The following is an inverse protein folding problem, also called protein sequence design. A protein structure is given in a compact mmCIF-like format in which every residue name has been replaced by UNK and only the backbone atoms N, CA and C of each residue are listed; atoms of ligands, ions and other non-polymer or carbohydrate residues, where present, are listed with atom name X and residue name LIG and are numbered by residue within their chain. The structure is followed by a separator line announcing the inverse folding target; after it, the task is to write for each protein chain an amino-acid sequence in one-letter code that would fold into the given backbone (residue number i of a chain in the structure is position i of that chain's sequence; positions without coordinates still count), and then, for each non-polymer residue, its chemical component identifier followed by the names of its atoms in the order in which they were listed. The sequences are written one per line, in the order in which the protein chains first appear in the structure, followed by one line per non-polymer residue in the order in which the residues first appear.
data_IF_522718665592
#
_entry.id   IF_522718665592
#
_cell.length_a   1.000
_cell.length_b   1.000
_cell.length_c   1.000
_cell.angle_alpha   90.00
_cell.angle_beta   90.00
_cell.angle_gamma   90.00
#
_symmetry.space_group_name_H-M   'P 1'
#
loop_
_entity.id
_entity.type
_entity.pdbx_description
1 polymer ?
#
# COMPACT_ATOMS: atom_id res chain seq x y z
N UNK A 1 -14.07 -44.22 -46.17
CA UNK A 1 -14.43 -42.94 -47.70
C UNK A 1 -14.42 -41.74 -46.75
N UNK A 2 -13.25 -40.83 -47.49
CA UNK A 2 -12.60 -39.88 -46.48
C UNK A 2 -13.70 -38.73 -47.01
N UNK A 3 -14.41 -37.85 -46.05
CA UNK A 3 -14.96 -36.89 -45.43
C UNK A 3 -14.31 -35.50 -46.43
N UNK A 4 -14.82 -34.84 -47.33
CA UNK A 4 -14.38 -33.67 -48.17
C UNK A 4 -14.23 -32.22 -47.26
N UNK A 5 -13.26 -32.15 -46.61
CA UNK A 5 -13.40 -30.68 -46.12
C UNK A 5 -12.97 -29.77 -47.23
N UNK A 6 -14.08 -29.40 -47.85
CA UNK A 6 -13.60 -28.22 -48.75
C UNK A 6 -13.51 -27.06 -47.78
N UNK A 7 -11.96 -26.62 -47.48
CA UNK A 7 -11.11 -25.07 -47.13
C UNK A 7 -11.87 -24.07 -48.46
N UNK A 8 -12.68 -23.44 -47.90
CA UNK A 8 -12.65 -22.33 -48.97
C UNK A 8 -12.24 -21.33 -48.65
N UNK A 9 -11.08 -20.72 -48.64
CA UNK A 9 -10.28 -19.94 -48.80
C UNK A 9 -9.81 -18.64 -49.93
N UNK A 10 -11.25 -18.51 -50.13
CA UNK A 10 -10.99 -17.45 -51.28
C UNK A 10 -12.83 -17.23 -51.20
N UNK A 11 -12.86 -15.85 -50.36
CA UNK A 11 -13.86 -14.74 -50.95
C UNK A 11 -13.68 -13.73 -50.13
N UNK A 12 -13.13 -12.32 -50.49
CA UNK A 12 -13.93 -10.98 -50.33
C UNK A 12 -13.45 -10.37 -48.96
N UNK A 13 -12.53 -8.91 -49.00
CA UNK A 13 -12.21 -7.96 -49.98
C UNK A 13 -11.67 -6.97 -49.19
N UNK A 14 -10.75 -6.26 -49.42
CA UNK A 14 -10.17 -4.96 -49.35
C UNK A 14 -10.14 -4.60 -47.86
N UNK A 15 -10.04 -4.97 -46.67
CA UNK A 15 -10.13 -4.54 -44.99
C UNK A 15 -9.55 -4.16 -44.67
N UNK A 16 -8.91 -5.55 -44.03
CA UNK A 16 -8.19 -5.89 -43.14
C UNK A 16 -6.80 -5.25 -42.58
N UNK A 17 -6.58 -4.15 -43.33
CA UNK A 17 -4.92 -3.67 -43.18
C UNK A 17 -4.88 -2.16 -43.34
N UNK A 18 -6.68 -1.85 -43.05
CA UNK A 18 -6.84 -0.40 -42.62
C UNK A 18 -6.25 0.16 -41.17
N UNK A 19 -5.54 1.21 -41.65
CA UNK A 19 -4.37 1.82 -40.36
C UNK A 19 -5.43 2.13 -39.54
N UNK A 20 -5.40 2.61 -38.16
CA UNK A 20 -6.09 3.14 -37.28
C UNK A 20 -6.00 4.61 -37.43
N UNK A 21 -5.72 5.27 -38.17
CA UNK A 21 -5.80 6.82 -38.54
C UNK A 21 -6.60 6.89 -39.82
N UNK A 22 -6.90 5.64 -40.64
CA UNK A 22 -8.13 5.62 -42.07
C UNK A 22 -9.36 5.08 -40.80
N UNK A 23 -9.51 3.98 -40.13
CA UNK A 23 -10.27 4.17 -39.19
C UNK A 23 -11.02 4.95 -38.79
N UNK A 24 -10.27 6.04 -37.93
CA UNK A 24 -10.91 6.93 -37.11
C UNK A 24 -11.25 8.18 -38.42
N UNK A 25 -10.74 8.64 -39.58
CA UNK A 25 -11.19 9.38 -40.79
C UNK A 25 -12.74 8.76 -40.97
N UNK A 26 -12.61 7.61 -41.54
CA UNK A 26 -13.45 6.74 -41.71
C UNK A 26 -15.39 7.19 -40.80
N UNK A 27 -14.92 6.58 -39.74
CA UNK A 27 -15.92 6.61 -38.52
C UNK A 27 -16.37 8.22 -38.42
N UNK A 28 -15.05 9.42 -38.62
CA UNK A 28 -15.72 10.67 -38.62
C UNK A 28 -16.72 11.50 -39.44
N UNK A 29 -16.44 10.70 -41.00
CA UNK A 29 -17.01 10.74 -42.08
C UNK A 29 -18.88 10.36 -41.88
N UNK A 30 -18.70 9.10 -41.48
CA UNK A 30 -19.79 8.57 -41.38
C UNK A 30 -20.69 8.93 -40.51
N UNK A 31 -19.86 9.30 -39.08
CA UNK A 31 -20.66 10.05 -37.78
C UNK A 31 -21.52 11.40 -38.11
N UNK A 32 -20.75 11.81 -39.08
CA UNK A 32 -20.83 12.89 -39.54
C UNK A 32 -22.77 13.09 -40.68
N UNK A 33 -22.31 12.11 -41.16
CA UNK A 33 -23.40 12.02 -42.29
C UNK A 33 -24.57 11.05 -41.77
N UNK A 34 -24.42 10.40 -40.99
CA UNK A 34 -25.43 9.82 -40.12
C UNK A 34 -25.94 10.64 -38.89
N UNK A 35 -25.41 11.64 -37.85
CA UNK A 35 -25.75 12.28 -36.99
C UNK A 35 -27.27 12.64 -36.89
N UNK A 36 -27.73 12.19 -35.67
CA UNK A 36 -29.06 12.79 -35.27
C UNK A 36 -29.82 13.92 -35.29
N UNK A 37 -28.72 14.81 -35.19
CA UNK A 37 -29.30 16.04 -35.47
C UNK A 37 -29.21 16.63 -36.68
N UNK A 38 -28.65 16.21 -37.66
CA UNK A 38 -28.75 16.63 -39.14
C UNK A 38 -29.31 15.76 -39.98
N UNK A 39 -29.96 14.24 -39.62
CA UNK A 39 -30.88 13.23 -40.50
C UNK A 39 -31.75 13.01 -39.43
N UNK A 40 -32.99 13.24 -38.93
CA UNK A 40 -33.84 12.48 -38.25
C UNK A 40 -34.42 11.53 -38.36
N UNK A 41 -34.29 10.93 -39.51
CA UNK A 41 -34.53 9.72 -40.13
C UNK A 41 -34.08 8.52 -38.85
N UNK A 42 -35.09 7.82 -38.56
CA UNK A 42 -34.86 6.62 -37.65
C UNK A 42 -33.73 5.71 -38.40
N UNK A 43 -33.79 5.45 -38.94
CA UNK A 43 -32.55 4.32 -39.97
C UNK A 43 -31.31 5.05 -39.70
N UNK A 44 -31.14 6.25 -39.68
CA UNK A 44 -30.13 7.05 -39.79
C UNK A 44 -29.42 7.10 -37.96
N UNK A 45 -30.06 6.91 -37.01
CA UNK A 45 -29.97 6.40 -35.61
C UNK A 45 -29.40 5.20 -35.37
N UNK A 46 -30.11 3.79 -36.18
CA UNK A 46 -29.65 2.97 -35.91
C UNK A 46 -28.10 2.77 -36.75
N UNK A 47 -28.21 3.32 -37.30
CA UNK A 47 -26.55 2.97 -38.61
C UNK A 47 -25.58 4.24 -37.91
N UNK A 48 -25.97 4.80 -37.27
CA UNK A 48 -24.94 5.81 -36.14
C UNK A 48 -24.48 5.20 -35.32
N UNK A 49 -25.27 4.13 -34.31
CA UNK A 49 -24.68 3.32 -33.51
C UNK A 49 -24.34 2.60 -33.98
N UNK A 50 -24.71 1.69 -34.79
CA UNK A 50 -23.84 0.55 -35.23
C UNK A 50 -22.14 1.10 -35.45
N UNK A 51 -22.39 2.47 -36.27
CA UNK A 51 -20.81 2.96 -36.86
C UNK A 51 -19.74 3.11 -35.38
N UNK A 52 -21.00 3.64 -34.99
CA UNK A 52 -19.99 3.91 -33.19
C UNK A 52 -19.76 2.75 -32.58
N UNK A 53 -20.59 1.74 -32.36
CA UNK A 53 -20.11 0.05 -31.93
C UNK A 53 -18.87 -0.25 -32.56
N UNK A 54 -18.92 -0.19 -34.09
CA UNK A 54 -17.86 -0.68 -35.18
C UNK A 54 -16.39 0.30 -34.47
N UNK A 55 -16.94 1.57 -34.45
CA UNK A 55 -15.14 2.05 -34.55
C UNK A 55 -15.00 1.78 -32.76
N UNK A 56 -15.74 1.67 -31.83
CA UNK A 56 -15.02 1.33 -30.68
C UNK A 56 -14.25 -0.12 -30.61
N UNK A 57 -14.53 -1.22 -31.28
CA UNK A 57 -14.09 -2.64 -31.63
C UNK A 57 -13.21 -2.15 -32.10
N UNK A 58 -12.96 -1.45 -33.34
CA UNK A 58 -11.54 -1.33 -34.16
C UNK A 58 -10.49 -0.66 -34.25
N UNK A 59 -11.03 0.87 -33.05
CA UNK A 59 -10.22 1.64 -32.79
C UNK A 59 -8.87 1.19 -32.17
N UNK A 60 -8.75 -0.02 -31.01
CA UNK A 60 -7.41 -0.38 -29.87
C UNK A 60 -7.38 -1.50 -31.28
N UNK A 61 -5.74 -1.91 -31.09
CA UNK A 61 -5.39 -3.31 -32.23
C UNK A 61 -5.96 -4.66 -30.98
N UNK A 62 -5.84 -4.14 -29.82
CA UNK A 62 -6.01 -5.59 -29.02
C UNK A 62 -7.37 -5.95 -29.34
N UNK A 63 -8.49 -5.01 -29.49
CA UNK A 63 -9.73 -5.18 -29.31
C UNK A 63 -9.84 -5.81 -30.87
N UNK A 64 -9.03 -5.32 -32.37
CA UNK A 64 -9.26 -5.32 -33.53
C UNK A 64 -8.67 -7.05 -33.78
N UNK A 65 -7.58 -7.54 -32.84
CA UNK A 65 -6.99 -8.74 -32.89
C UNK A 65 -7.92 -9.79 -32.15
N UNK A 66 -9.01 -9.59 -31.10
CA UNK A 66 -10.22 -10.13 -30.36
C UNK A 66 -11.39 -10.38 -31.46
N UNK A 67 -11.66 -9.14 -32.30
CA UNK A 67 -12.54 -9.44 -33.04
C UNK A 67 -12.58 -10.08 -34.21
N UNK A 68 -11.09 -9.91 -35.08
CA UNK A 68 -10.62 -10.90 -36.36
C UNK A 68 -10.56 -12.64 -35.62
N UNK A 69 -9.65 -12.86 -34.61
CA UNK A 69 -10.50 -14.31 -33.56
C UNK A 69 -11.37 -14.79 -34.17
N UNK A 70 -12.69 -13.68 -33.19
CA UNK A 70 -13.80 -13.91 -32.61
C UNK A 70 -14.24 -14.60 -33.87
N UNK A 71 -14.19 -13.94 -35.32
CA UNK A 71 -14.78 -14.18 -36.98
C UNK A 71 -14.30 -15.26 -37.79
N UNK A 72 -12.82 -15.69 -37.34
CA UNK A 72 -12.36 -17.16 -37.54
C UNK A 72 -12.44 -18.10 -36.94
N UNK A 73 -13.22 -18.38 -35.88
CA UNK A 73 -13.12 -19.33 -34.43
C UNK A 73 -14.76 -18.69 -33.89
N UNK A 74 -15.89 -18.58 -34.93
CA UNK A 74 -17.40 -18.57 -34.75
C UNK A 74 -17.76 -20.14 -33.41
N UNK A 75 -16.85 -21.14 -33.27
CA UNK A 75 -17.09 -22.20 -32.54
C UNK A 75 -17.00 -22.15 -30.98
N UNK A 76 -16.06 -21.29 -30.78
CA UNK A 76 -15.28 -21.10 -29.34
C UNK A 76 -16.02 -19.77 -28.73
N UNK A 77 -17.38 -19.88 -28.72
CA UNK A 77 -18.71 -18.85 -27.84
C UNK A 77 -18.23 -18.44 -26.65
N UNK A 78 -17.45 -19.39 -25.73
CA UNK A 78 -17.49 -19.28 -24.60
C UNK A 78 -15.72 -18.45 -23.99
N UNK A 79 -15.14 -18.80 -24.92
CA UNK A 79 -13.95 -17.66 -24.91
C UNK A 79 -14.32 -16.87 -26.00
N UNK A 80 -14.85 -16.19 -26.78
CA UNK A 80 -15.25 -14.96 -27.49
C UNK A 80 -16.08 -14.10 -26.89
N UNK A 81 -16.85 -14.79 -25.95
CA UNK A 81 -18.00 -14.17 -25.12
C UNK A 81 -17.44 -13.58 -23.84
N UNK A 82 -16.03 -14.02 -23.06
CA UNK A 82 -15.49 -13.96 -22.26
C UNK A 82 -14.29 -12.73 -22.52
N UNK A 83 -13.90 -12.83 -23.42
CA UNK A 83 -12.86 -11.92 -23.69
C UNK A 83 -13.62 -10.50 -24.54
N UNK A 84 -15.23 -10.53 -24.98
CA UNK A 84 -15.96 -9.65 -25.28
C UNK A 84 -16.16 -8.49 -23.61
N UNK A 85 -16.75 -9.27 -22.83
CA UNK A 85 -17.04 -8.96 -21.31
C UNK A 85 -15.58 -8.19 -20.74
N UNK A 86 -14.64 -9.15 -20.82
CA UNK A 86 -13.28 -8.34 -20.41
C UNK A 86 -12.82 -7.19 -20.98
N UNK A 87 -12.86 -6.78 -22.46
CA UNK A 87 -12.81 -5.70 -23.10
C UNK A 87 -13.86 -4.65 -22.68
N UNK A 88 -15.25 -4.67 -22.73
CA UNK A 88 -15.87 -4.08 -22.79
C UNK A 88 -16.37 -3.45 -21.16
N UNK A 89 -16.35 -4.58 -20.26
CA UNK A 89 -16.26 -4.27 -18.81
C UNK A 89 -14.94 -4.17 -17.72
N UNK A 90 -13.92 -4.58 -18.41
CA UNK A 90 -12.69 -4.42 -17.89
C UNK A 90 -12.17 -2.55 -17.46
N UNK A 91 -11.82 -2.70 -15.92
CA UNK A 91 -11.72 -1.68 -15.27
C UNK A 91 -10.44 -0.73 -15.61
N UNK A 92 -10.88 0.73 -16.44
CA UNK A 92 -9.60 1.14 -17.13
C UNK A 92 -8.52 1.72 -15.62
N UNK A 93 -8.69 1.58 -14.75
CA UNK A 93 -8.52 1.93 -13.19
C UNK A 93 -7.80 0.59 -12.38
N UNK A 94 -6.36 0.68 -12.37
CA UNK A 94 -5.31 -0.14 -12.29
C UNK A 94 -6.19 -0.02 -10.40
N UNK A 95 -6.44 -1.54 -9.81
CA UNK A 95 -7.39 -1.81 -8.70
C UNK A 95 -6.11 -1.23 -7.54
N UNK A 96 -4.87 -1.60 -7.72
CA UNK A 96 -3.68 -1.34 -7.55
C UNK A 96 -3.56 0.15 -6.51
N UNK A 97 -3.78 0.91 -7.37
CA UNK A 97 -3.78 2.61 -6.91
C UNK A 97 -5.22 2.97 -6.68
N UNK A 98 -5.90 2.63 -6.74
CA UNK A 98 -7.46 2.19 -5.47
C UNK A 98 -6.83 2.13 -4.22
N UNK A 99 -6.57 1.02 -4.08
CA UNK A 99 -5.95 0.35 -2.84
C UNK A 99 -4.83 0.97 -2.26
N UNK A 100 -3.57 1.74 -2.82
CA UNK A 100 -3.21 3.00 -2.17
C UNK A 100 -3.63 3.74 -1.58
N UNK A 101 -4.45 4.46 -2.41
CA UNK A 101 -5.35 6.00 -2.24
C UNK A 101 -6.31 5.28 -0.59
N UNK A 102 -6.84 4.24 -0.61
CA UNK A 102 -7.54 3.84 0.55
C UNK A 102 -6.59 3.52 1.85
N UNK A 103 -5.48 2.74 1.74
CA UNK A 103 -4.48 2.86 2.50
C UNK A 103 -4.10 4.42 3.16
N UNK A 104 -3.98 5.00 1.97
CA UNK A 104 -3.41 6.43 2.67
C UNK A 104 -4.68 7.81 3.23
N UNK A 105 -5.79 7.21 3.29
CA UNK A 105 -7.47 7.87 3.52
C UNK A 105 -7.40 7.29 5.01
N UNK A 106 -7.07 5.88 5.00
CA UNK A 106 -7.10 5.17 6.33
C UNK A 106 -5.65 5.31 7.20
N UNK A 107 -4.89 5.71 6.68
CA UNK A 107 -3.76 6.28 7.22
C UNK A 107 -3.80 7.98 7.78
N UNK A 108 -4.53 8.61 6.96
CA UNK A 108 -4.78 9.60 7.31
C UNK A 108 -5.64 9.99 8.14
N UNK A 109 -6.77 9.15 8.48
CA UNK A 109 -7.85 8.89 9.27
C UNK A 109 -7.35 8.88 10.86
N UNK A 110 -6.33 7.84 10.97
CA UNK A 110 -6.06 7.59 11.65
C UNK A 110 -4.80 8.45 12.39
N UNK A 111 -3.91 9.13 11.50
CA UNK A 111 -2.72 10.55 12.34
C UNK A 111 -3.89 11.39 12.61
N UNK A 112 -4.83 12.07 11.99
CA UNK A 112 -5.53 13.10 12.71
C UNK A 112 -6.58 12.16 14.05
N UNK A 113 -7.11 11.46 14.17
CA UNK A 113 -7.58 11.04 15.53
C UNK A 113 -6.13 10.69 16.65
N UNK A 114 -5.18 10.40 16.64
CA UNK A 114 -4.24 10.15 17.07
C UNK A 114 -3.58 11.93 17.71
N UNK A 115 -3.90 12.88 16.83
CA UNK A 115 -3.16 13.88 16.52
C UNK A 115 -4.82 14.84 17.71
N UNK A 116 -6.06 14.07 17.06
CA UNK A 116 -7.05 15.32 18.14
C UNK A 116 -6.74 14.38 19.32
N UNK A 117 -6.67 13.24 20.06
CA UNK A 117 -6.47 12.61 21.35
C UNK A 117 -5.39 13.42 21.80
N UNK A 118 -4.33 13.85 21.38
CA UNK A 118 -3.24 14.23 21.88
C UNK A 118 -3.43 15.91 22.61
N UNK A 119 -4.23 16.55 21.59
CA UNK A 119 -4.43 17.70 21.37
C UNK A 119 -5.15 17.71 22.51
N UNK A 120 -6.44 16.86 22.43
CA UNK A 120 -7.18 16.96 24.05
C UNK A 120 -6.40 16.44 25.76
N UNK A 121 -5.74 15.73 25.59
CA UNK A 121 -4.48 15.71 26.67
C UNK A 121 -3.69 16.69 26.81
N UNK A 122 -3.22 17.50 25.86
CA UNK A 122 -2.55 18.96 26.18
C UNK A 122 -3.42 19.59 26.81
N UNK A 123 -4.79 19.99 26.53
CA UNK A 123 -6.05 20.89 27.05
C UNK A 123 -6.12 20.46 28.25
N UNK A 124 -6.17 19.15 28.87
CA UNK A 124 -6.66 18.86 29.97
C UNK A 124 -5.45 19.07 31.48
N UNK A 125 -3.94 18.41 30.69
CA UNK A 125 -3.21 19.19 31.09
C UNK A 125 -2.97 20.57 31.66
N UNK A 126 -3.14 21.49 30.50
CA UNK A 126 -3.86 23.22 31.04
C UNK A 126 -4.60 23.61 32.13
N UNK A 127 -5.38 22.83 32.00
CA UNK A 127 -6.81 23.11 32.63
C UNK A 127 -5.79 23.04 34.33
N UNK A 128 -5.52 21.89 34.13
CA UNK A 128 -4.74 21.78 35.41
C UNK A 128 -4.02 22.31 36.91
N UNK A 129 -4.63 22.93 38.19
CA UNK A 129 -4.67 23.73 39.08
C UNK A 129 -2.92 23.43 39.00
N UNK A 130 -2.03 22.92 39.01
CA UNK A 130 -0.27 22.30 39.22
C UNK A 130 0.17 22.96 38.39
N UNK A 131 -0.48 22.89 36.96
CA UNK A 131 0.14 23.69 35.48
C UNK A 131 0.36 24.70 35.77
N UNK A 132 -0.80 25.86 36.05
CA UNK A 132 -1.24 27.06 35.80
C UNK A 132 -0.23 27.33 37.10
N UNK A 133 0.02 26.87 38.68
CA UNK A 133 0.65 27.04 39.92
C UNK A 133 2.20 27.43 39.19
N UNK A 134 2.62 26.09 38.71
CA UNK A 134 3.90 26.11 37.61
C UNK A 134 4.35 27.00 36.71
N UNK A 135 3.43 27.49 36.04
CA UNK A 135 3.67 28.40 34.89
C UNK A 135 3.64 29.90 35.36
N UNK A 136 3.06 29.97 36.53
CA UNK A 136 3.01 31.56 37.70
C UNK A 136 4.25 31.22 38.07
N UNK A 137 4.63 30.08 38.55
CA UNK A 137 6.34 30.69 39.28
C UNK A 137 7.46 30.48 38.68
N UNK A 138 7.73 29.92 37.72
CA UNK A 138 8.53 30.33 36.30
C UNK A 138 8.31 31.45 35.81
N UNK A 139 7.12 32.48 35.77
CA UNK A 139 7.12 33.75 35.11
C UNK A 139 8.14 34.49 36.28
N UNK A 140 7.20 34.11 37.40
CA UNK A 140 7.91 35.15 38.72
C UNK A 140 9.16 34.69 39.36
N UNK A 141 9.98 33.52 39.00
CA UNK A 141 11.33 33.50 38.51
C UNK A 141 12.41 34.20 37.78
N UNK A 142 11.44 34.12 36.73
CA UNK A 142 12.24 34.75 35.31
C UNK A 142 12.30 36.46 35.42
N UNK A 143 11.03 37.02 35.97
CA UNK A 143 10.67 38.24 36.26
C UNK A 143 10.90 39.12 37.25
N UNK A 144 11.66 38.10 38.45
CA UNK A 144 11.99 38.74 39.58
C UNK A 144 10.99 39.59 40.33
N UNK A 145 9.64 39.32 39.85
CA UNK A 145 8.35 39.95 40.52
C UNK A 145 8.28 41.29 40.25
N UNK A 146 8.95 41.67 39.18
CA UNK A 146 9.09 43.30 38.09
C UNK A 146 8.42 43.12 36.99
N UNK A 147 6.92 43.82 36.93
CA UNK A 147 6.20 43.61 35.92
C UNK A 147 6.48 44.75 35.00
N UNK A 148 7.58 44.27 33.92
CA UNK A 148 7.85 45.29 32.79
C UNK A 148 7.76 44.51 31.72
N UNK A 149 6.23 44.58 31.08
CA UNK A 149 5.89 44.38 30.10
C UNK A 149 6.28 45.25 28.71
N UNK A 150 7.26 44.74 27.71
CA UNK A 150 7.50 45.28 26.67
C UNK A 150 8.32 44.40 25.52
N UNK A 151 7.46 43.59 25.01
CA UNK A 151 7.91 42.97 23.80
C UNK A 151 8.88 41.61 23.54
N UNK A 152 10.03 41.72 24.22
CA UNK A 152 10.67 40.42 24.42
C UNK A 152 10.10 39.17 25.17
N UNK A 153 9.31 39.77 25.74
CA UNK A 153 8.42 38.65 26.81
C UNK A 153 7.83 36.97 25.96
N UNK A 154 6.96 37.46 24.85
CA UNK A 154 6.60 36.29 24.13
C UNK A 154 7.66 35.10 23.83
N UNK A 155 8.89 35.57 23.63
CA UNK A 155 9.62 34.14 23.16
C UNK A 155 9.80 33.52 24.41
N UNK A 156 10.05 34.16 26.17
CA UNK A 156 10.31 34.18 26.83
C UNK A 156 9.11 32.58 28.06
N UNK A 157 7.89 33.36 27.56
CA UNK A 157 6.27 32.86 28.14
C UNK A 157 6.50 31.55 26.80
N UNK A 158 6.84 31.54 25.52
CA UNK A 158 6.72 30.24 24.78
C UNK A 158 7.51 28.96 26.01
N UNK A 159 8.60 29.49 25.78
CA UNK A 159 9.88 28.54 26.86
C UNK A 159 9.62 28.15 27.90
N UNK A 160 8.66 28.81 28.60
CA UNK A 160 8.27 28.17 30.33
C UNK A 160 7.44 27.25 30.23
N UNK A 161 6.06 27.85 29.01
CA UNK A 161 5.08 26.80 28.19
C UNK A 161 5.61 25.53 28.23
N UNK A 162 6.65 25.24 27.37
CA UNK A 162 6.81 24.58 26.61
C UNK A 162 7.87 23.52 27.87
N UNK A 163 8.86 24.56 28.60
CA UNK A 163 9.42 23.52 29.79
C UNK A 163 8.20 23.18 30.96
N UNK A 164 7.37 23.62 31.28
CA UNK A 164 6.16 23.21 32.03
C UNK A 164 5.10 22.21 31.25
N UNK A 165 4.97 22.24 29.85
CA UNK A 165 4.82 21.11 29.41
C UNK A 165 5.28 19.82 29.20
N UNK A 166 6.59 20.20 28.80
CA UNK A 166 7.34 18.60 29.04
C UNK A 166 7.83 18.29 30.72
N UNK A 167 7.27 18.55 31.43
CA UNK A 167 7.20 18.44 33.04
C UNK A 167 6.47 17.74 33.10
N UNK A 168 5.31 17.88 32.96
CA UNK A 168 4.33 17.40 33.23
C UNK A 168 3.89 16.31 31.69
N UNK A 169 4.23 16.40 30.77
CA UNK A 169 4.32 15.03 29.97
C UNK A 169 5.05 13.96 30.16
N UNK A 170 6.34 14.09 31.03
CA UNK A 170 6.95 12.97 31.88
C UNK A 170 5.90 12.66 33.21
N UNK A 171 5.26 13.35 33.66
CA UNK A 171 4.15 12.62 34.67
C UNK A 171 2.96 12.22 34.19
N UNK A 172 2.91 12.09 32.75
CA UNK A 172 1.69 11.61 32.28
C UNK A 172 2.09 10.48 31.40
N UNK A 173 2.70 9.27 32.11
CA UNK A 173 2.81 8.14 31.18
C UNK A 173 1.59 7.62 30.42
N UNK A 174 1.10 8.24 29.35
CA UNK A 174 0.44 7.64 28.77
C UNK A 174 0.04 8.12 27.23
N UNK A 175 0.50 9.37 27.10
CA UNK A 175 0.31 10.31 25.79
C UNK A 175 1.23 10.57 25.07
N UNK A 176 1.45 9.55 24.31
CA UNK A 176 2.90 9.67 23.34
C UNK A 176 2.67 10.28 22.42
N UNK A 177 3.39 11.41 22.24
CA UNK A 177 3.69 12.42 20.71
C UNK A 177 2.87 11.58 19.53
N UNK A 178 2.25 12.14 18.25
CA UNK A 178 1.96 11.06 17.27
C UNK A 178 3.02 11.21 16.51
N UNK A 179 3.45 9.69 16.65
CA UNK A 179 4.35 9.23 15.65
C UNK A 179 4.18 8.53 14.54
N UNK A 180 4.95 9.90 13.71
CA UNK A 180 4.69 9.27 12.06
C UNK A 180 5.47 7.39 11.70
N UNK A 181 6.37 7.31 12.40
CA UNK A 181 6.90 5.77 12.11
C UNK A 181 5.66 4.79 12.80
N UNK A 182 5.02 4.83 13.31
CA UNK A 182 3.55 3.96 13.86
C UNK A 182 2.39 4.01 13.24
N UNK A 183 2.50 4.97 11.83
CA UNK A 183 1.37 4.64 10.82
C UNK A 183 1.63 3.90 10.08
N UNK A 184 0.50 3.55 9.54
CA UNK A 184 0.22 1.85 8.85
C UNK A 184 0.68 1.98 7.47
N UNK A 185 0.65 3.54 6.95
CA UNK A 185 0.70 3.88 5.63
C UNK A 185 2.64 3.55 5.49
N UNK A 186 3.53 4.18 6.82
CA UNK A 186 4.96 4.38 6.90
C UNK A 186 5.20 2.51 7.21
N UNK A 187 4.48 1.86 7.89
CA UNK A 187 4.58 0.39 8.34
C UNK A 187 4.66 -0.19 7.14
N UNK A 188 3.87 -0.31 6.02
CA UNK A 188 3.81 -0.85 4.55
C UNK A 188 4.88 -0.49 3.84
N UNK A 189 5.20 0.27 3.83
CA UNK A 189 6.27 0.68 2.90
C UNK A 189 7.50 0.44 3.52
N UNK A 190 8.16 -0.06 4.69
CA UNK A 190 8.88 -0.27 5.71
C UNK A 190 8.81 -1.70 5.44
N UNK A 191 7.86 -2.58 5.47
CA UNK A 191 7.64 -3.85 5.40
C UNK A 191 8.05 -4.81 4.58
N UNK A 192 8.68 -4.12 3.11
CA UNK A 192 9.48 -5.30 2.70
C UNK A 192 10.69 -5.11 2.61
N UNK A 193 11.16 -3.76 3.07
CA UNK A 193 12.60 -3.71 3.66
C UNK A 193 13.20 -4.56 5.02
N UNK A 194 12.17 -4.70 6.16
CA UNK A 194 12.30 -5.26 7.44
C UNK A 194 12.11 -6.83 6.45
N UNK A 195 11.18 -6.99 6.02
CA UNK A 195 11.35 -8.67 5.36
C UNK A 195 12.34 -9.09 4.76
N UNK A 196 13.12 -7.89 3.65
CA UNK A 196 14.09 -8.38 3.16
C UNK A 196 15.54 -8.70 4.51
N UNK A 197 15.57 -7.52 4.76
CA UNK A 197 16.78 -7.86 6.20
C UNK A 197 16.38 -9.33 6.94
N UNK A 198 15.48 -9.71 7.51
CA UNK A 198 14.91 -10.98 8.01
C UNK A 198 15.45 -12.00 7.16
N UNK A 199 15.05 -12.18 6.21
CA UNK A 199 15.55 -13.02 4.86
C UNK A 199 16.79 -13.35 4.69
N UNK A 200 17.21 -11.97 4.49
CA UNK A 200 19.06 -12.35 4.34
C UNK A 200 19.68 -12.80 5.53
N UNK A 201 18.65 -12.67 6.42
CA UNK A 201 19.60 -13.19 7.98
C UNK A 201 19.23 -14.60 8.04
N UNK A 202 17.95 -14.79 7.61
CA UNK A 202 17.71 -16.33 7.82
C UNK A 202 18.44 -17.08 6.19
N UNK A 203 18.36 -16.89 5.19
CA UNK A 203 19.07 -17.32 4.16
C UNK A 203 20.96 -17.55 4.60
N UNK A 204 21.22 -16.83 5.34
CA UNK A 204 22.56 -16.72 5.62
C UNK A 204 23.05 -17.53 6.58
N UNK A 205 22.00 -17.70 7.66
CA UNK A 205 22.02 -18.71 8.65
C UNK A 205 21.53 -20.61 7.88
N UNK A 206 20.66 -20.21 7.00
CA UNK A 206 20.42 -21.68 6.53
C UNK A 206 21.26 -22.22 5.98
N UNK A 207 22.60 -20.99 5.28
CA UNK A 207 23.78 -21.36 4.25
C UNK A 207 24.73 -22.27 5.18
N UNK A 208 24.78 -21.31 6.10
CA UNK A 208 25.82 -21.32 7.16
C UNK A 208 25.86 -23.08 7.94
N UNK A 209 24.06 -23.30 8.89
CA UNK A 209 23.85 -24.57 9.44
C UNK A 209 23.40 -25.28 8.65
N UNK A 210 22.77 -24.99 7.42
CA UNK A 210 22.25 -26.36 6.90
C UNK A 210 22.94 -27.20 5.54
N UNK A 211 23.72 -26.00 4.97
CA UNK A 211 24.38 -26.42 3.96
C UNK A 211 25.81 -26.81 4.08
N UNK A 212 26.35 -26.06 5.47
CA UNK A 212 27.88 -25.87 5.48
C UNK A 212 28.16 -26.96 6.74
N UNK A 213 27.06 -27.18 7.52
CA UNK A 213 27.10 -27.99 9.04
C UNK A 213 28.73 -27.20 9.85
N UNK A 214 28.14 -26.16 10.15
CA UNK A 214 29.25 -25.58 10.87
C UNK A 214 28.66 -26.32 12.31
N UNK A 215 29.43 -26.20 13.18
CA UNK A 215 29.13 -26.42 14.79
C UNK A 215 28.13 -25.25 15.35
N UNK A 216 27.02 -24.95 15.89
CA UNK A 216 26.56 -23.99 16.23
C UNK A 216 27.11 -23.25 17.13
N UNK A 217 26.85 -21.93 17.24
CA UNK A 217 27.67 -20.72 17.95
C UNK A 217 26.99 -21.16 19.60
N UNK A 218 27.86 -21.26 20.28
CA UNK A 218 27.83 -21.63 21.69
C UNK A 218 26.64 -21.17 22.41
N UNK A 219 26.15 -20.06 22.03
CA UNK A 219 25.04 -19.17 22.45
C UNK A 219 23.44 -20.41 22.18
N UNK A 220 23.45 -20.87 20.53
CA UNK A 220 22.48 -21.54 19.99
C UNK A 220 22.76 -22.82 20.67
N UNK A 221 23.93 -23.20 20.89
CA UNK A 221 23.80 -24.69 21.59
C UNK A 221 23.54 -24.72 22.85
N UNK A 222 23.90 -23.92 23.56
CA UNK A 222 22.71 -23.83 24.94
C UNK A 222 21.14 -23.50 25.33
N UNK A 223 20.90 -22.54 23.76
CA UNK A 223 19.54 -22.83 23.90
C UNK A 223 19.21 -24.02 23.79
N UNK A 224 19.39 -24.78 22.97
CA UNK A 224 18.94 -26.10 22.20
C UNK A 224 19.16 -26.91 23.34
N UNK A 225 20.19 -26.92 24.10
CA UNK A 225 20.40 -27.93 25.19
C UNK A 225 19.71 -27.90 25.99
N UNK A 226 19.45 -26.03 26.41
CA UNK A 226 18.22 -25.84 27.70
C UNK A 226 17.14 -26.39 27.43
N UNK A 227 16.28 -26.12 26.01
CA UNK A 227 15.09 -26.49 25.51
C UNK A 227 14.97 -28.30 25.69
N UNK A 228 16.18 -28.78 24.95
CA UNK A 228 16.00 -30.73 24.93
C UNK A 228 16.34 -30.43 26.80
N UNK A 229 16.70 -30.34 27.82
CA UNK A 229 16.58 -30.67 29.00
C UNK A 229 15.33 -30.12 29.41
N UNK A 230 14.23 -29.24 28.85
CA UNK A 230 13.12 -28.53 29.49
C UNK A 230 13.94 -28.09 31.00
N UNK A 231 14.90 -27.37 31.54
CA UNK A 231 15.14 -26.04 32.24
C UNK A 231 14.77 -24.44 31.90
N UNK A 232 13.71 -24.11 32.98
CA UNK A 232 13.22 -23.15 33.00
C UNK A 232 14.68 -21.82 32.96
N UNK A 233 14.61 -21.02 31.88
CA UNK A 233 15.77 -20.08 31.93
C UNK A 233 16.25 -19.42 33.13
N UNK A 234 15.73 -18.82 34.22
CA UNK A 234 15.93 -18.65 35.19
C UNK A 234 16.78 -19.77 35.58
N UNK A 235 16.56 -20.88 35.62
CA UNK A 235 17.39 -22.25 36.75
C UNK A 235 18.91 -22.31 35.36
N UNK A 236 18.70 -22.29 34.44
CA UNK A 236 20.00 -22.07 33.76
C UNK A 236 21.06 -21.41 33.63
N UNK A 237 20.58 -19.95 34.16
CA UNK A 237 21.43 -18.69 33.89
C UNK A 237 22.05 -18.84 35.55
N UNK A 238 21.82 -19.87 36.28
CA UNK A 238 22.42 -19.60 37.45
C UNK A 238 23.19 -20.92 38.07
N UNK A 239 23.56 -21.88 36.71
CA UNK A 239 24.01 -22.78 36.34
C UNK A 239 25.95 -22.36 36.16
N UNK A 240 26.90 -23.24 36.93
CA UNK A 240 28.21 -22.45 36.83
C UNK A 240 28.88 -23.02 35.07
N UNK A 241 29.07 -21.79 34.57
CA UNK A 241 29.77 -22.16 33.07
C UNK A 241 30.77 -23.72 32.71
N UNK A 242 31.01 -23.89 33.58
CA UNK A 242 31.95 -25.35 33.30
C UNK A 242 30.96 -26.18 32.99
N UNK A 243 30.05 -26.07 34.22
CA UNK A 243 28.98 -27.29 34.17
C UNK A 243 28.00 -27.30 32.71
N UNK A 244 28.05 -26.12 32.07
CA UNK A 244 27.13 -25.73 30.94
C UNK A 244 27.81 -26.39 30.18
N UNK A 245 28.98 -26.17 29.75
CA UNK A 245 30.15 -26.71 28.63
C UNK A 245 29.70 -28.22 28.74
N UNK A 246 30.02 -28.79 30.15
CA UNK A 246 29.59 -30.57 29.95
C UNK A 246 28.28 -30.71 29.42
N UNK A 247 27.18 -30.14 29.63
CA UNK A 247 25.99 -30.55 29.05
C UNK A 247 25.87 -30.06 27.95
N UNK A 248 26.68 -29.01 27.06
CA UNK A 248 26.27 -28.88 25.62
C UNK A 248 27.25 -29.70 25.10
N UNK A 249 28.19 -30.15 25.51
CA UNK A 249 29.08 -30.96 24.77
C UNK A 249 28.48 -33.23 24.76
N UNK A 250 27.91 -32.96 26.36
CA UNK A 250 27.00 -34.40 26.04
C UNK A 250 25.93 -34.53 25.56
N UNK A 251 25.38 -33.40 24.87
CA UNK A 251 24.16 -33.62 23.69
C UNK A 251 24.55 -33.47 22.39
N UNK A 252 23.96 -34.74 21.66
CA UNK A 252 24.41 -35.27 20.81
C UNK A 252 23.78 -33.88 19.43
#
# INVERSE_FOLDING_TARGET
MPSTATKTTATTSSGLDANASEIKKAHYKLALKHHPDKNPDPESRKLFVKIANAYEILKDESTREQYDYAIAHPEEVFYNTAQYCRAYYGHKTDPRAVLIGLLLIVSAFQFINQMTRYNQAIESVKQTPAYRNRLKALEFERTGGIANKKKGHKQADKKAEEEVSNEVELQIHGVEKPSVWRLYGVQFILLPYSIGKVLTWEICWFWRYWIKKLPYAWEYACYLTQTSLKIPAGTWKNIDEPRKDDLVTETP
#
